data_IF_060590883720
#
_entry.id   IF_060590883720
#
_cell.length_a   1.000
_cell.length_b   1.000
_cell.length_c   1.000
_cell.angle_alpha   90.00
_cell.angle_beta   90.00
_cell.angle_gamma   90.00
#
_symmetry.space_group_name_H-M   'P 1'
#
loop_
_entity.id
_entity.type
_entity.pdbx_description
1 polymer ?
#
# COMPACT_ATOMS: atom_id res chain seq x y z
N UNK A 1 -18.90 7.16 0.20
CA UNK A 1 -18.46 6.63 -0.33
C UNK A 1 -17.88 4.90 0.80
N UNK A 2 -19.05 4.19 0.71
CA UNK A 2 -19.01 3.11 1.97
C UNK A 2 -17.75 1.85 1.38
N UNK A 3 -17.24 2.03 0.43
CA UNK A 3 -16.44 1.64 0.35
C UNK A 3 -15.10 1.99 -1.04
N UNK A 4 -14.02 1.81 -0.72
CA UNK A 4 -12.74 2.40 -1.84
C UNK A 4 -12.21 1.26 -2.42
N UNK A 5 -12.55 -0.17 -2.24
CA UNK A 5 -11.87 -0.85 -2.93
C UNK A 5 -13.55 -2.32 -3.03
N UNK A 6 -13.79 -2.85 -3.61
CA UNK A 6 -14.46 -3.57 -3.66
C UNK A 6 -14.11 -4.34 -5.48
N UNK A 7 -13.76 -5.86 -4.66
CA UNK A 7 -13.03 -6.93 -6.01
C UNK A 7 -14.31 -8.07 -5.47
N UNK A 8 -14.92 -8.61 -6.59
CA UNK A 8 -15.60 -9.96 -6.50
C UNK A 8 -15.09 -10.89 -7.70
N UNK A 9 -14.71 -12.07 -7.29
CA UNK A 9 -14.47 -13.31 -8.02
C UNK A 9 -13.51 -12.95 -9.21
N UNK A 10 -12.37 -12.22 -8.46
CA UNK A 10 -11.41 -12.20 -9.52
C UNK A 10 -10.40 -12.79 -10.02
N UNK A 11 -9.94 -13.36 -10.53
CA UNK A 11 -9.09 -13.87 -11.39
C UNK A 11 -8.00 -13.20 -12.42
N UNK A 12 -7.16 -14.51 -12.11
CA UNK A 12 -5.67 -14.03 -13.22
C UNK A 12 -4.45 -15.02 -12.50
N UNK A 13 -4.86 -15.69 -14.13
CA UNK A 13 -4.06 -16.74 -14.74
C UNK A 13 -2.01 -16.28 -15.55
N UNK A 14 -1.11 -17.04 -15.19
CA UNK A 14 -0.25 -16.98 -15.83
C UNK A 14 0.44 -18.44 -16.24
N UNK A 15 1.21 -18.86 -17.49
CA UNK A 15 1.17 -20.53 -18.26
C UNK A 15 0.58 -21.04 -17.26
N UNK A 16 -1.43 -20.74 -17.43
CA UNK A 16 -2.05 -21.97 -16.63
C UNK A 16 -2.20 -22.17 -15.37
N UNK A 17 -1.12 -21.17 -14.60
CA UNK A 17 -1.32 -21.49 -12.72
C UNK A 17 -1.65 -20.34 -12.87
N UNK A 18 -3.07 -20.49 -11.77
CA UNK A 18 -4.04 -19.16 -11.69
C UNK A 18 -2.94 -18.68 -9.74
N UNK A 19 -2.70 -17.19 -10.31
CA UNK A 19 -2.40 -16.52 -9.42
C UNK A 19 -3.08 -15.82 -8.69
N UNK A 20 -4.33 -15.80 -9.32
CA UNK A 20 -5.14 -15.03 -8.50
C UNK A 20 -6.31 -15.85 -8.77
N UNK A 21 -7.54 -16.47 -7.69
CA UNK A 21 -8.42 -17.38 -8.20
C UNK A 21 -9.67 -17.48 -7.15
N UNK A 22 -10.62 -17.17 -7.76
CA UNK A 22 -11.93 -16.01 -7.08
C UNK A 22 -11.71 -15.33 -5.68
N UNK A 23 -10.89 -14.07 -5.83
CA UNK A 23 -10.60 -13.61 -4.93
C UNK A 23 -11.77 -12.23 -4.70
N UNK A 24 -12.28 -12.77 -3.50
CA UNK A 24 -13.35 -11.31 -3.36
C UNK A 24 -13.11 -10.28 -2.25
N UNK A 25 -13.05 -9.20 -1.92
CA UNK A 25 -12.54 -8.15 -1.06
C UNK A 25 -13.31 -6.80 -0.81
N UNK A 26 -13.02 -6.28 0.13
CA UNK A 26 -13.78 -4.88 0.22
C UNK A 26 -12.63 -4.02 1.44
N UNK A 27 -12.34 -2.77 1.20
CA UNK A 27 -11.56 -1.89 1.82
C UNK A 27 -12.71 -0.61 2.18
N UNK A 28 -12.99 -0.23 3.43
CA UNK A 28 -13.21 1.09 3.74
C UNK A 28 -12.34 2.21 3.76
N UNK A 29 -12.82 3.25 3.71
CA UNK A 29 -11.88 4.83 3.96
C UNK A 29 -11.42 4.50 5.28
N UNK A 30 -9.98 5.34 5.29
CA UNK A 30 -9.56 5.10 6.46
C UNK A 30 -9.22 3.99 6.88
N UNK A 31 -9.27 2.61 6.12
CA UNK A 31 -9.00 1.23 7.20
C UNK A 31 -7.70 0.95 6.47
N UNK A 32 -6.58 0.15 7.25
CA UNK A 32 -5.51 -0.40 7.06
C UNK A 32 -6.02 -2.00 6.89
N UNK A 33 -6.20 -2.39 5.62
CA UNK A 33 -6.54 -3.82 5.31
C UNK A 33 -5.17 -4.93 5.24
N UNK A 34 -4.48 -5.46 5.61
CA UNK A 34 -3.59 -6.55 5.73
C UNK A 34 -3.96 -7.72 4.56
N UNK A 35 -3.09 -7.83 3.54
CA UNK A 35 -3.25 -8.81 2.80
C UNK A 35 -1.91 -9.31 2.99
N UNK A 36 -2.39 -11.00 4.04
CA UNK A 36 -1.42 -11.77 4.56
C UNK A 36 -0.87 -12.96 3.77
N UNK A 37 0.24 -13.59 3.44
CA UNK A 37 0.49 -14.38 3.00
C UNK A 37 1.67 -15.12 2.30
N UNK A 38 2.01 -16.14 2.42
CA UNK A 38 3.69 -16.70 2.14
C UNK A 38 3.73 -15.89 0.59
N UNK A 39 5.09 -16.22 0.12
CA UNK A 39 6.44 -15.60 -1.13
C UNK A 39 5.09 -16.46 -1.83
N UNK A 40 4.59 -15.91 -3.27
CA UNK A 40 4.30 -16.51 -4.24
C UNK A 40 2.47 -16.73 -4.16
N UNK A 41 1.98 -15.98 -2.77
CA UNK A 41 0.74 -16.77 -2.80
C UNK A 41 -0.48 -15.51 -3.53
N UNK A 42 0.30 -14.92 -4.80
CA UNK A 42 -0.66 -14.08 -5.60
C UNK A 42 -0.63 -12.84 -4.99
N UNK A 43 -0.48 -12.17 -3.69
CA UNK A 43 -0.45 -10.73 -3.07
C UNK A 43 -0.07 -9.76 -4.36
N UNK A 44 0.79 -9.58 -4.67
CA UNK A 44 1.50 -9.07 -5.54
C UNK A 44 0.49 -8.61 -6.97
N UNK A 45 0.11 -9.86 -7.45
CA UNK A 45 -0.85 -10.19 -8.79
C UNK A 45 -2.05 -9.26 -8.45
N UNK A 46 -2.33 -9.18 -7.00
CA UNK A 46 -3.76 -8.43 -6.63
C UNK A 46 -3.64 -7.43 -6.31
N UNK A 47 -2.47 -6.70 -5.87
CA UNK A 47 -2.24 -5.50 -5.81
C UNK A 47 -2.04 -4.57 -6.82
N UNK A 48 -1.45 -5.27 -7.90
CA UNK A 48 -1.25 -4.56 -9.43
C UNK A 48 -2.64 -4.75 -10.77
N UNK A 49 -3.58 -5.64 -9.81
CA UNK A 49 -5.26 -5.26 -11.09
C UNK A 49 -5.66 -4.42 -10.03
N UNK A 50 -5.64 -3.95 -8.64
CA UNK A 50 -6.20 -3.03 -8.28
C UNK A 50 -5.69 -1.67 -8.33
N UNK A 51 -4.46 -1.34 -8.58
CA UNK A 51 -3.65 -0.50 -9.01
C UNK A 51 -2.93 -0.24 -10.46
N UNK A 52 -4.13 -0.74 -11.30
CA UNK A 52 -4.29 -0.62 -12.70
C UNK A 52 -3.12 -0.57 -13.45
N UNK A 53 -2.09 -1.75 -12.73
CA UNK A 53 -1.17 -2.32 -13.58
C UNK A 53 -1.09 -3.49 -14.42
N UNK A 54 -2.30 -4.33 -14.17
CA UNK A 54 -2.56 -5.60 -14.45
C UNK A 54 -3.85 -5.58 -14.85
N UNK A 55 -4.51 -5.95 -16.00
CA UNK A 55 -5.66 -6.30 -16.33
C UNK A 55 -6.11 -8.08 -15.31
N UNK A 56 -7.72 -8.13 -14.97
CA UNK A 56 -8.19 -9.19 -14.27
C UNK A 56 -8.72 -10.29 -15.55
N UNK A 57 -8.53 -11.23 -15.87
CA UNK A 57 -8.95 -12.08 -16.26
C UNK A 57 -10.72 -12.07 -16.41
N UNK A 58 -11.12 -12.29 -15.12
CA UNK A 58 -12.35 -12.12 -15.10
C UNK A 58 -12.92 -11.86 -13.79
N UNK A 59 -14.37 -11.46 -13.12
CA UNK A 59 -14.98 -11.30 -12.00
C UNK A 59 -14.76 -9.33 -12.41
N UNK A 60 -15.12 -8.76 -11.42
CA UNK A 60 -15.34 -7.30 -11.17
C UNK A 60 -14.07 -6.45 -10.02
N UNK A 61 -13.45 -5.40 -10.64
CA UNK A 61 -12.87 -4.41 -9.51
C UNK A 61 -13.44 -3.11 -9.56
N UNK A 62 -13.43 -2.40 -8.65
CA UNK A 62 -13.71 -1.15 -8.38
C UNK A 62 -12.88 -0.72 -7.45
N UNK A 63 -12.49 0.49 -7.63
CA UNK A 63 -11.13 1.00 -6.86
C UNK A 63 -11.30 2.40 -7.32
N UNK A 64 -11.84 3.17 -5.54
CA UNK A 64 -12.20 4.83 -5.51
C UNK A 64 -13.94 4.87 -7.19
N UNK A 65 -14.20 4.17 -6.81
CA UNK A 65 -15.58 4.38 -7.91
C UNK A 65 -15.25 4.03 -9.09
N UNK A 66 -14.06 3.77 -9.88
CA UNK A 66 -13.60 3.36 -11.14
C UNK A 66 -13.20 1.70 -11.43
N UNK A 67 -13.43 1.55 -12.46
CA UNK A 67 -13.42 -0.14 -12.83
C UNK A 67 -11.37 0.28 -13.14
N UNK A 68 -10.63 -0.23 -12.74
CA UNK A 68 -9.15 0.06 -13.26
C UNK A 68 -8.78 -0.46 -14.58
N UNK A 69 -9.55 -1.31 -14.90
CA UNK A 69 -9.15 -2.03 -16.71
C UNK A 69 -9.85 -1.11 -17.67
N UNK A 70 -11.15 -0.19 -17.81
CA UNK A 70 -11.73 0.42 -18.35
C UNK A 70 -11.49 1.98 -18.12
N UNK A 71 -10.80 2.16 -16.82
CA UNK A 71 -10.80 3.55 -16.08
C UNK A 71 -9.47 3.94 -15.96
N UNK A 72 -8.35 3.32 -16.35
CA UNK A 72 -7.19 3.36 -15.62
C UNK A 72 -6.27 4.61 -15.06
N UNK A 73 -6.66 5.67 -15.74
CA UNK A 73 -6.37 7.29 -15.82
C UNK A 73 -6.90 7.71 -14.32
N UNK A 74 -8.15 7.67 -14.51
CA UNK A 74 -9.37 7.90 -13.12
C UNK A 74 -8.87 7.14 -11.63
N UNK A 75 -8.44 5.85 -11.58
CA UNK A 75 -7.74 5.33 -10.57
C UNK A 75 -6.76 5.60 -10.49
N UNK A 76 -5.63 5.37 -11.24
CA UNK A 76 -4.11 6.07 -11.01
C UNK A 76 -4.25 8.08 -10.43
N UNK A 77 -4.49 8.48 -10.77
CA UNK A 77 -4.80 9.82 -10.22
C UNK A 77 -5.51 10.20 -8.73
N UNK A 78 -5.93 8.75 -8.36
CA UNK A 78 -6.66 8.50 -6.85
C UNK A 78 -6.09 7.67 -5.99
N UNK A 79 -4.89 7.18 -6.92
CA UNK A 79 -3.91 6.16 -5.10
C UNK A 79 -2.45 6.12 -6.01
N UNK A 80 -1.84 5.77 -4.81
CA UNK A 80 -0.86 5.44 -5.05
C UNK A 80 -0.16 4.29 -4.76
N UNK A 81 0.59 3.76 -5.34
CA UNK A 81 1.43 2.10 -5.19
C UNK A 81 2.55 2.46 -5.04
N UNK A 82 3.28 1.53 -3.75
CA UNK A 82 4.53 1.42 -3.40
C UNK A 82 4.72 0.04 -3.84
N UNK A 83 5.78 -0.28 -4.40
CA UNK A 83 6.13 -1.56 -5.17
C UNK A 83 7.08 -1.79 -4.05
N UNK A 84 7.14 -3.70 -4.25
CA UNK A 84 8.61 -3.99 -3.21
C UNK A 84 10.05 -3.05 -3.64
N UNK A 85 10.44 -3.35 -4.54
CA UNK A 85 11.37 -2.17 -5.47
C UNK A 85 11.29 -1.15 -5.29
N UNK A 86 12.80 -0.60 -4.64
CA UNK A 86 12.53 0.70 -4.81
C UNK A 86 13.04 1.85 -6.03
N UNK A 87 11.45 2.35 -5.92
CA UNK A 87 11.23 3.04 -6.82
C UNK A 87 11.54 5.04 -7.47
N UNK A 88 13.13 5.04 -6.06
CA UNK A 88 13.37 6.49 -6.13
C UNK A 88 14.52 6.60 -7.06
N UNK A 89 15.07 7.71 -7.16
CA UNK A 89 16.07 8.27 -8.07
C UNK A 89 17.32 8.52 -7.24
N UNK A 90 18.36 7.67 -6.64
CA UNK A 90 19.21 7.60 -5.91
C UNK A 90 20.27 8.88 -6.18
N UNK A 91 20.31 9.70 -7.80
CA UNK A 91 21.25 11.09 -7.76
C UNK A 91 20.10 12.46 -7.07
N UNK A 92 19.14 12.03 -6.97
CA UNK A 92 18.21 13.19 -6.54
C UNK A 92 18.34 13.13 -4.88
N UNK A 93 18.20 14.49 -4.34
CA UNK A 93 17.90 14.65 -2.87
C UNK A 93 16.37 14.26 -2.78
N UNK A 94 16.63 13.86 -1.31
CA UNK A 94 15.18 13.62 -0.67
C UNK A 94 14.15 14.80 -1.15
N UNK A 95 13.80 16.42 -1.19
CA UNK A 95 13.34 16.72 -1.77
C UNK A 95 13.09 16.99 -3.19
N UNK A 96 14.02 16.88 -3.89
CA UNK A 96 14.17 16.22 -5.69
C UNK A 96 12.94 15.76 -5.85
N UNK A 97 13.30 14.46 -5.01
CA UNK A 97 12.84 13.03 -5.26
C UNK A 97 11.03 13.50 -4.83
N UNK A 98 10.90 14.21 -3.98
CA UNK A 98 9.35 14.52 -2.98
C UNK A 98 8.50 15.15 -4.88
N UNK A 99 9.77 16.65 -5.44
CA UNK A 99 9.09 17.25 -6.49
C UNK A 99 8.83 17.05 -7.55
N UNK A 100 9.87 15.89 -8.35
CA UNK A 100 9.40 14.85 -9.18
C UNK A 100 7.95 14.16 -8.99
N UNK A 101 8.07 13.63 -7.90
CA UNK A 101 6.73 13.14 -7.63
C UNK A 101 5.58 13.68 -7.98
N UNK A 102 5.69 15.05 -7.40
CA UNK A 102 4.55 16.01 -7.04
C UNK A 102 4.11 16.45 -9.15
N UNK A 103 4.90 16.41 -9.31
CA UNK A 103 5.22 16.95 -10.93
C UNK A 103 4.51 15.87 -11.81
N UNK A 104 5.18 14.77 -11.70
CA UNK A 104 3.85 13.40 -12.04
C UNK A 104 2.77 13.15 -12.04
N UNK A 105 2.27 13.83 -10.32
CA UNK A 105 1.14 13.58 -10.16
C UNK A 105 0.13 15.05 -11.07
N UNK A 106 1.06 16.05 -11.49
CA UNK A 106 0.44 17.57 -11.44
C UNK A 106 -0.23 18.14 -10.41
N UNK A 107 0.77 18.06 -9.21
CA UNK A 107 0.35 19.00 -8.29
C UNK A 107 0.48 20.06 -8.22
N UNK A 108 -0.28 21.13 -7.94
CA UNK A 108 -0.23 22.38 -8.23
C UNK A 108 0.86 23.27 -7.48
N UNK A 109 1.84 24.19 -8.06
CA UNK A 109 3.35 24.77 -7.29
C UNK A 109 2.63 25.59 -6.00
N UNK A 110 1.19 25.96 -6.11
CA UNK A 110 0.68 26.31 -5.12
C UNK A 110 0.35 25.68 -4.00
N UNK A 111 1.45 26.33 -2.73
CA UNK A 111 1.19 25.39 -1.37
C UNK A 111 2.01 24.62 -1.47
N UNK A 112 2.77 23.88 -2.77
CA UNK A 112 3.52 22.66 -2.55
C UNK A 112 5.14 22.65 -1.84
N UNK A 113 5.82 23.67 -1.61
CA UNK A 113 6.62 24.50 -0.84
C UNK A 113 6.05 23.75 0.74
N UNK A 114 5.11 24.46 1.12
CA UNK A 114 4.46 23.98 2.71
C UNK A 114 4.02 22.45 2.40
N UNK A 115 3.54 21.75 1.89
CA UNK A 115 3.29 20.47 1.57
C UNK A 115 4.96 19.67 1.69
N UNK A 116 5.25 19.81 1.14
CA UNK A 116 6.65 19.34 1.10
C UNK A 116 7.41 19.06 1.95
N UNK A 117 7.58 20.55 3.36
CA UNK A 117 8.11 20.89 4.92
C UNK A 117 7.23 20.38 5.23
N UNK A 118 5.74 20.24 5.39
CA UNK A 118 4.93 19.36 6.17
C UNK A 118 5.41 17.72 6.17
N UNK A 119 5.44 17.22 4.98
CA UNK A 119 5.60 16.21 4.77
C UNK A 119 7.08 15.57 5.31
N UNK A 120 8.07 16.22 5.20
CA UNK A 120 9.01 16.54 5.85
C UNK A 120 9.32 15.72 7.27
N UNK A 121 8.65 16.76 7.66
CA UNK A 121 8.57 16.82 9.19
C UNK A 121 7.48 15.79 9.65
N UNK A 122 6.60 15.42 9.10
CA UNK A 122 5.54 14.17 9.39
C UNK A 122 6.36 12.68 9.15
N UNK A 123 7.58 12.36 8.60
CA UNK A 123 8.65 11.56 7.78
C UNK A 123 9.85 11.61 8.56
N UNK A 124 9.71 12.77 9.79
CA UNK A 124 11.19 12.70 10.00
C UNK A 124 12.77 13.06 9.36
N UNK A 125 12.30 13.30 8.28
CA UNK A 125 12.86 13.17 6.95
C UNK A 125 13.59 15.22 6.94
N UNK A 126 12.97 15.89 7.59
CA UNK A 126 13.27 17.41 7.23
C UNK A 126 15.14 17.61 7.44
N UNK A 127 15.65 16.94 8.11
CA UNK A 127 17.31 17.49 8.43
C UNK A 127 18.13 16.16 7.69
N UNK A 128 17.29 15.74 6.59
CA UNK A 128 17.84 14.72 5.45
C UNK A 128 17.55 15.15 4.16
N UNK A 129 16.64 16.51 3.92
CA UNK A 129 16.03 17.47 2.77
C UNK A 129 17.02 17.47 1.95
N UNK A 130 18.29 17.94 1.69
CA UNK A 130 19.32 18.31 1.13
C UNK A 130 20.50 16.72 0.62
N UNK A 131 19.71 15.38 1.43
CA UNK A 131 20.67 14.24 1.02
C UNK A 131 20.58 13.47 -0.01
N UNK A 132 21.51 13.09 -0.90
CA UNK A 132 21.09 12.44 -1.99
C UNK A 132 20.23 10.97 -1.41
N UNK A 133 19.02 10.28 -2.03
CA UNK A 133 18.22 9.38 -1.72
C UNK A 133 19.44 7.94 -2.19
N UNK A 134 20.63 7.84 -2.71
CA UNK A 134 21.60 6.94 -2.58
C UNK A 134 22.30 6.70 -1.48
N UNK A 135 22.37 7.64 -1.00
CA UNK A 135 22.86 7.45 0.64
C UNK A 135 21.90 7.93 1.63
N UNK A 136 20.70 7.18 1.62
CA UNK A 136 20.09 6.98 2.37
C UNK A 136 19.63 5.74 3.06
N UNK A 137 19.63 5.47 4.35
CA UNK A 137 19.59 3.87 4.94
C UNK A 137 18.19 3.31 4.66
N UNK A 138 17.91 2.01 4.29
CA UNK A 138 16.99 0.95 3.81
C UNK A 138 15.26 1.84 4.13
N UNK A 139 15.62 1.72 5.69
CA UNK A 139 13.93 2.39 6.56
C UNK A 139 14.11 3.75 5.99
N UNK A 140 15.24 4.78 5.83
CA UNK A 140 14.82 6.36 5.42
C UNK A 140 14.53 6.04 3.54
N UNK A 141 14.88 4.92 2.92
CA UNK A 141 14.45 5.21 1.69
C UNK A 141 12.96 4.71 2.03
N UNK A 142 12.47 3.82 2.22
CA UNK A 142 10.85 3.41 2.62
C UNK A 142 10.36 4.89 2.99
N UNK A 143 10.93 5.43 3.87
CA UNK A 143 10.08 6.73 4.45
C UNK A 143 9.98 7.46 3.22
N UNK A 144 10.79 7.58 2.81
CA UNK A 144 10.98 8.89 1.37
C UNK A 144 10.33 8.66 0.30
N UNK A 145 9.79 6.98 0.07
CA UNK A 145 9.17 6.42 -1.11
C UNK A 145 7.58 6.47 -0.49
N UNK A 146 7.44 6.53 0.96
CA UNK A 146 5.95 6.80 1.24
C UNK A 146 5.50 8.53 1.36
N UNK A 147 6.47 9.29 1.52
CA UNK A 147 6.15 10.58 1.25
C UNK A 147 6.18 11.13 0.07
N UNK A 148 7.13 10.54 -0.91
CA UNK A 148 6.36 10.37 -2.47
C UNK A 148 5.20 10.48 -2.94
N UNK A 149 4.92 9.21 -2.50
CA UNK A 149 3.46 8.29 -2.55
C UNK A 149 2.12 8.99 -2.46
N UNK A 150 2.31 10.00 -1.15
CA UNK A 150 1.62 10.41 -0.37
C UNK A 150 1.32 12.18 -1.06
N UNK A 151 2.33 12.82 -1.37
CA UNK A 151 2.34 14.01 -2.00
C UNK A 151 1.25 14.61 -2.83
N UNK A 152 0.33 13.78 -3.51
CA UNK A 152 -0.40 14.21 -4.22
C UNK A 152 -1.88 13.79 -3.55
N UNK A 153 -1.81 13.24 -2.39
CA UNK A 153 -3.02 13.23 -1.33
C UNK A 153 -4.37 12.28 -2.06
N UNK A 154 -3.28 11.06 -1.84
CA UNK A 154 -4.43 9.49 -2.11
C UNK A 154 -5.34 9.42 -1.65
N UNK A 155 -6.92 8.73 -2.28
CA UNK A 155 -7.50 7.90 -1.35
C UNK A 155 -7.63 6.91 -0.55
N UNK A 156 -6.70 5.95 -1.43
CA UNK A 156 -6.18 4.76 -1.30
C UNK A 156 -4.65 4.29 -1.50
N UNK A 157 -3.77 4.07 -0.59
CA UNK A 157 -2.46 3.44 -0.81
C UNK A 157 -2.27 1.96 -0.47
N UNK A 158 -1.51 1.91 -1.96
CA UNK A 158 -1.13 0.38 -2.04
C UNK A 158 0.18 0.12 -2.21
N UNK A 159 0.18 -0.76 -0.67
CA UNK A 159 1.79 -1.17 -0.15
C UNK A 159 2.16 -2.69 -0.31
N UNK A 160 2.96 -2.90 -1.43
CA UNK A 160 3.47 -4.02 -1.70
C UNK A 160 4.47 -4.40 -0.78
N UNK A 161 4.80 -5.19 0.44
CA UNK A 161 6.20 -5.77 1.27
C UNK A 161 6.63 -4.44 1.53
N UNK A 162 5.93 -3.48 1.90
CA UNK A 162 6.83 -2.20 2.13
C UNK A 162 8.17 -2.27 3.22
N UNK A 163 7.42 -2.98 3.81
CA UNK A 163 8.60 -3.14 5.38
C UNK A 163 9.76 -3.97 5.13
N UNK A 164 9.68 -4.83 4.19
CA UNK A 164 10.59 -6.01 3.64
C UNK A 164 11.83 -5.67 3.78
N UNK A 165 12.78 -6.41 4.75
CA UNK A 165 14.25 -6.07 5.10
C UNK A 165 14.57 -4.79 5.57
N UNK A 166 13.50 -3.94 6.16
CA UNK A 166 13.92 -2.90 6.88
C UNK A 166 14.22 -3.55 8.56
N UNK A 167 14.53 -2.65 9.07
CA UNK A 167 15.19 -3.04 10.82
C UNK A 167 13.89 -3.00 11.43
N UNK A 168 14.06 -3.43 12.57
CA UNK A 168 12.84 -3.32 13.58
C UNK A 168 12.33 -2.04 13.89
N UNK A 169 12.98 -1.34 13.92
CA UNK A 169 13.25 0.63 14.88
C UNK A 169 12.51 1.12 13.59
N UNK A 170 12.99 1.21 12.32
CA UNK A 170 12.20 1.82 11.23
C UNK A 170 11.12 1.48 10.70
N UNK A 171 10.72 -0.14 11.40
CA UNK A 171 9.99 -0.75 10.75
C UNK A 171 8.71 0.13 11.38
N UNK A 172 8.95 -0.17 12.82
CA UNK A 172 7.59 0.94 13.98
C UNK A 172 7.38 2.14 13.14
N UNK A 173 8.82 2.90 13.27
CA UNK A 173 8.11 4.27 12.49
C UNK A 173 7.43 3.85 11.39
N UNK A 174 7.96 3.20 10.58
CA UNK A 174 7.13 3.47 9.29
C UNK A 174 5.33 3.13 9.63
N UNK A 175 5.21 2.31 10.26
CA UNK A 175 3.79 1.73 10.98
C UNK A 175 3.42 3.03 11.42
N UNK A 176 3.87 3.89 12.08
CA UNK A 176 3.55 4.79 13.39
C UNK A 176 2.56 5.87 11.78
N UNK A 177 3.88 6.09 10.41
CA UNK A 177 3.07 7.05 9.60
C UNK A 177 2.29 6.59 9.08
N UNK A 178 1.89 5.04 9.02
CA UNK A 178 0.80 4.69 8.15
C UNK A 178 -0.52 5.25 9.07
N UNK A 179 -0.60 4.31 10.35
CA UNK A 179 -1.14 4.51 11.46
C UNK A 179 -1.91 6.20 10.70
N UNK A 180 -1.58 7.15 11.55
CA UNK A 180 -1.67 8.79 11.09
C UNK A 180 -2.14 9.20 9.63
N UNK A 181 -1.72 8.24 8.75
CA UNK A 181 -2.36 8.38 7.64
C UNK A 181 -3.67 7.66 7.27
N UNK A 182 -3.78 6.45 8.48
CA UNK A 182 -5.12 6.38 7.86
C UNK A 182 -6.25 6.87 9.15
N UNK A 183 -5.87 7.54 10.18
CA UNK A 183 -6.42 8.12 11.06
C UNK A 183 -6.90 9.93 10.22
N UNK A 184 -6.08 10.33 9.28
CA UNK A 184 -6.59 10.80 8.60
C UNK A 184 -7.93 10.78 7.01
N UNK A 185 -8.24 9.54 7.39
CA UNK A 185 -8.88 8.75 5.95
C UNK A 185 -8.19 8.25 4.78
N UNK A 186 -7.20 8.39 4.64
CA UNK A 186 -6.44 7.58 3.57
C UNK A 186 -6.65 5.64 3.63
N UNK A 187 -7.20 5.21 2.85
CA UNK A 187 -7.43 4.09 2.48
C UNK A 187 -6.44 3.36 2.12
N UNK A 188 -6.19 1.98 2.81
CA UNK A 188 -4.60 1.30 2.75
C UNK A 188 -4.97 -0.48 2.33
N UNK A 189 -4.21 -0.49 1.35
CA UNK A 189 -3.78 -2.42 1.79
C UNK A 189 -2.15 -2.56 1.42
N UNK A 190 -2.18 -3.21 2.39
CA UNK A 190 -0.60 -3.70 2.80
C UNK A 190 -0.64 -5.20 2.35
N UNK A 191 0.36 -5.20 1.92
CA UNK A 191 1.20 -7.11 1.33
C UNK A 191 2.09 -7.37 2.45
N UNK A 192 1.81 -8.20 2.99
CA UNK A 192 2.98 -8.39 4.04
C UNK A 192 3.17 -9.80 4.31
N UNK A 193 4.27 -10.92 4.66
CA UNK A 193 4.32 -12.23 5.23
C UNK A 193 4.43 -12.30 6.64
N UNK A 194 4.91 -11.10 7.55
CA UNK A 194 4.89 -10.89 8.35
C UNK A 194 3.97 -10.58 9.71
N UNK A 195 3.62 -11.72 10.45
CA UNK A 195 1.98 -11.77 11.22
C UNK A 195 2.42 -10.96 12.14
N UNK A 196 3.13 -10.38 12.64
CA UNK A 196 3.24 -9.49 13.32
C UNK A 196 3.10 -8.02 12.81
N UNK A 197 2.87 -7.90 11.75
CA UNK A 197 2.16 -7.05 10.84
C UNK A 197 0.92 -6.82 10.99
N UNK A 198 0.59 -7.81 10.38
CA UNK A 198 -1.17 -8.04 10.87
C UNK A 198 -1.80 -7.46 11.76
N UNK A 199 -1.06 -7.74 12.82
CA UNK A 199 -1.89 -7.41 14.19
C UNK A 199 -1.97 -5.56 14.45
N UNK A 200 -1.48 -4.84 13.17
CA UNK A 200 -1.43 -3.84 13.02
C UNK A 200 -2.51 -2.92 12.22
N UNK A 201 -3.11 -4.21 11.64
CA UNK A 201 -3.78 -3.97 10.80
C UNK A 201 -5.68 -4.11 10.96
N UNK A 202 -6.63 -2.79 10.74
CA UNK A 202 -7.85 -2.91 10.95
C UNK A 202 -8.60 -3.84 11.08
N UNK A 203 -8.42 -4.70 9.74
CA UNK A 203 -8.70 -5.90 8.77
C UNK A 203 -7.42 -6.49 8.44
N UNK A 204 -8.18 -7.90 7.91
CA UNK A 204 -6.93 -8.89 7.31
C UNK A 204 -7.82 -9.86 6.05
N UNK A 205 -7.21 -9.80 5.58
CA UNK A 205 -7.40 -11.77 4.39
C UNK A 205 -5.93 -12.37 4.56
N UNK A 206 -6.23 -13.71 4.67
CA UNK A 206 -5.27 -14.57 4.58
C UNK A 206 -5.26 -15.54 2.98
N UNK A 207 -4.17 -15.20 2.42
CA UNK A 207 -3.89 -15.35 1.05
C UNK A 207 -2.64 -16.82 1.01
N UNK A 208 -3.59 -17.71 0.47
CA UNK A 208 -2.71 -18.87 -0.18
C UNK A 208 -3.22 -19.24 -1.49
N UNK A 209 -2.10 -19.81 -2.38
CA UNK A 209 -2.21 -20.17 -3.50
C UNK A 209 -3.30 -19.68 -4.25
N UNK A 210 -3.00 -18.19 -4.09
CA UNK A 210 -4.22 -17.38 -5.37
C UNK A 210 -5.79 -16.88 -4.70
N UNK A 211 -6.04 -17.55 -3.01
CA UNK A 211 -7.31 -17.92 -2.47
C UNK A 211 -7.38 -17.00 -1.34
N UNK A 212 -8.28 -16.20 -1.23
CA UNK A 212 -8.43 -15.71 0.59
C UNK A 212 -9.13 -16.98 0.69
N UNK A 213 -8.85 -17.57 2.08
CA UNK A 213 -9.22 -18.70 3.00
C UNK A 213 -10.23 -18.13 4.20
N UNK A 214 -9.34 -17.23 4.65
CA UNK A 214 -9.98 -16.51 5.60
C UNK A 214 -10.08 -14.60 5.58
N UNK A 215 -10.75 -14.42 6.00
CA UNK A 215 -11.16 -12.74 6.46
C UNK A 215 -11.50 -12.29 6.85
N UNK A 216 -11.49 -10.78 7.80
CA UNK A 216 -12.00 -10.12 8.47
C UNK A 216 -11.10 -9.16 9.77
N UNK A 217 -11.25 -8.85 10.66
CA UNK A 217 -10.84 -7.96 12.10
C UNK A 217 -9.72 -9.16 12.26
N UNK A 218 -8.66 -8.88 13.21
CA UNK A 218 -7.91 -10.03 13.92
C UNK A 218 -8.67 -10.51 14.84
N UNK A 219 -9.50 -9.91 15.93
CA UNK A 219 -10.19 -10.62 16.77
C UNK A 219 -11.08 -11.73 16.18
N UNK A 220 -11.81 -11.59 15.03
CA UNK A 220 -12.51 -12.37 14.41
C UNK A 220 -12.19 -13.46 14.18
N UNK A 221 -10.95 -13.51 13.37
CA UNK A 221 -9.58 -14.57 12.64
C UNK A 221 -9.59 -15.38 14.14
N UNK A 222 -9.35 -14.58 14.74
CA UNK A 222 -8.45 -15.68 15.94
C UNK A 222 -9.60 -16.64 16.96
N UNK A 223 -11.45 -15.92 17.14
CA UNK A 223 -12.44 -16.47 17.57
C UNK A 223 -12.10 -17.84 16.27
N UNK A 224 -12.55 -17.53 15.16
CA UNK A 224 -12.98 -18.39 14.30
C UNK A 224 -11.62 -19.52 14.13
N UNK A 225 -10.52 -19.38 14.51
CA UNK A 225 -9.30 -20.26 14.55
C UNK A 225 -9.23 -21.34 16.18
N UNK A 226 -10.11 -21.07 16.91
CA UNK A 226 -10.22 -21.67 18.08
C UNK A 226 -8.64 -21.59 18.91
N UNK A 227 -7.74 -20.92 18.03
CA UNK A 227 -6.86 -20.49 18.85
C UNK A 227 -6.94 -19.55 20.58
N UNK A 228 -6.41 -20.46 21.49
CA UNK A 228 -6.38 -19.27 22.78
C UNK A 228 -5.16 -18.93 22.48
N UNK A 229 -5.59 -17.38 23.15
CA UNK A 229 -4.21 -16.46 23.02
C UNK A 229 -3.88 -17.03 24.57
N UNK A 230 -2.27 -17.61 25.18
CA UNK A 230 -2.61 -17.86 26.01
C UNK A 230 -1.38 -16.41 26.51
N UNK A 231 -2.16 -15.96 27.44
CA UNK A 231 -1.37 -14.57 28.12
C UNK A 231 -0.26 -15.15 28.92
#
# INVERSE_FOLDING_TARGET
>A
MDSVVIAKDVYRSFAGKNAVAGVSLTVKPGEIFGLVGPDGAGKSTLLRMLASILDSESGTISVCGYDPVKEPVAVRNRIAYMSQRFALYPDLTVEENIKFYADIYSVPEEGLAARIDELLHFSYMHPFRKRLAGNLSGGMKQKLQLVCAVVHTPLLLILDEPTNGVDPVSRRDFWRMLQNLSASGVAMIVSTSYLDEAERCSSLALMHEGRIFVSGTVQEIIERSGFEIAV
#
